data_IF_309751490817
#
_entry.id   IF_309751490817
#
_cell.length_a   1.000
_cell.length_b   1.000
_cell.length_c   1.000
_cell.angle_alpha   90.00
_cell.angle_beta   90.00
_cell.angle_gamma   90.00
#
_symmetry.space_group_name_H-M   'P 1'
#
loop_
_entity.id
_entity.type
_entity.pdbx_description
1 polymer ?
#
# COMPACT_ATOMS: atom_id res chain seq x y z
N UNK A 1 6.16 -59.54 -17.39
CA UNK A 1 6.30 -58.08 -17.29
C UNK A 1 5.35 -56.94 -17.76
N UNK A 2 4.65 -56.70 -16.56
CA UNK A 2 3.22 -56.31 -17.19
C UNK A 2 2.75 -54.93 -15.57
N UNK A 3 3.76 -55.06 -14.65
CA UNK A 3 3.37 -54.04 -13.03
C UNK A 3 4.50 -53.35 -12.84
N UNK A 4 5.57 -53.56 -13.03
CA UNK A 4 6.61 -52.32 -13.47
C UNK A 4 6.01 -51.05 -13.83
N UNK A 5 4.59 -50.59 -14.51
CA UNK A 5 4.03 -49.70 -15.74
C UNK A 5 3.56 -49.21 -14.97
N UNK A 6 2.70 -49.87 -14.10
CA UNK A 6 1.43 -49.26 -13.73
C UNK A 6 1.75 -48.51 -11.96
N UNK A 7 2.84 -48.57 -11.42
CA UNK A 7 2.79 -47.95 -10.50
C UNK A 7 3.82 -46.54 -10.43
N UNK A 8 4.69 -46.44 -11.49
CA UNK A 8 4.87 -45.30 -11.90
C UNK A 8 4.31 -44.12 -12.40
N UNK A 9 2.81 -44.13 -12.78
CA UNK A 9 1.85 -43.36 -13.62
C UNK A 9 1.21 -42.97 -12.02
N UNK A 10 1.13 -43.47 -10.87
CA UNK A 10 0.80 -43.31 -9.83
C UNK A 10 1.76 -42.25 -8.71
N UNK A 11 2.59 -42.17 -9.33
CA UNK A 11 3.78 -41.79 -8.60
C UNK A 11 4.01 -40.38 -9.11
N UNK A 12 3.53 -40.28 -9.93
CA UNK A 12 3.38 -38.52 -11.03
C UNK A 12 2.02 -37.30 -11.03
N UNK A 13 0.90 -38.24 -10.42
CA UNK A 13 -0.37 -37.50 -9.95
C UNK A 13 0.08 -37.09 -8.87
N UNK A 14 0.94 -37.69 -8.00
CA UNK A 14 1.20 -37.36 -6.41
C UNK A 14 2.29 -36.16 -6.08
N UNK A 15 2.51 -35.46 -7.32
CA UNK A 15 3.45 -34.38 -7.02
C UNK A 15 3.10 -32.89 -7.42
N UNK A 16 1.49 -33.12 -7.84
CA UNK A 16 1.14 -31.93 -8.40
C UNK A 16 0.14 -31.34 -7.33
N UNK A 17 0.26 -31.26 -5.78
CA UNK A 17 -0.87 -31.26 -5.03
C UNK A 17 0.21 -30.61 -4.09
N UNK A 18 1.39 -30.28 -4.36
CA UNK A 18 1.91 -29.19 -2.96
C UNK A 18 2.60 -27.90 -3.43
N UNK A 19 1.74 -27.19 -4.27
CA UNK A 19 2.14 -25.44 -5.18
C UNK A 19 0.56 -25.29 -5.30
N UNK A 20 -0.13 -24.72 -4.33
CA UNK A 20 -1.31 -23.91 -4.12
C UNK A 20 -0.95 -22.91 -2.99
N UNK A 21 -0.34 -21.96 -2.93
CA UNK A 21 0.12 -20.68 -2.43
C UNK A 21 -0.53 -20.37 -0.92
N UNK A 22 0.17 -20.17 -0.31
CA UNK A 22 -0.10 -19.41 1.02
C UNK A 22 -0.75 -18.07 0.43
N UNK A 23 -2.05 -18.25 0.28
CA UNK A 23 -2.88 -16.69 0.54
C UNK A 23 -2.66 -16.50 1.50
N UNK A 24 -2.12 -15.51 2.49
CA UNK A 24 -2.47 -14.74 3.62
C UNK A 24 -3.82 -14.14 3.40
N UNK A 25 -4.77 -14.90 4.31
CA UNK A 25 -6.23 -14.04 4.48
C UNK A 25 -6.62 -13.36 3.82
N UNK A 26 -7.85 -13.92 2.62
CA UNK A 26 -8.83 -13.68 1.97
C UNK A 26 -9.79 -13.99 3.25
N UNK A 27 -9.92 -12.68 3.98
CA UNK A 27 -10.73 -12.12 5.08
C UNK A 27 -12.18 -11.78 4.46
N UNK A 28 -13.34 -12.55 4.65
CA UNK A 28 -14.65 -12.18 4.17
C UNK A 28 -14.44 -10.80 4.41
N UNK A 29 -14.99 -9.82 3.43
CA UNK A 29 -15.35 -8.56 3.73
C UNK A 29 -16.63 -8.28 3.96
N UNK A 30 -16.72 -7.95 5.39
CA UNK A 30 -18.30 -7.31 5.64
C UNK A 30 -18.66 -6.44 5.01
N UNK A 31 -19.41 -6.75 3.85
CA UNK A 31 -19.52 -5.03 2.84
C UNK A 31 -18.34 -4.43 2.64
N UNK A 32 -17.82 -3.76 3.52
CA UNK A 32 -16.77 -2.70 3.66
C UNK A 32 -15.51 -2.34 5.05
N UNK A 33 -15.75 -3.28 5.65
CA UNK A 33 -14.96 -3.52 6.74
C UNK A 33 -13.70 -4.54 6.47
N UNK A 34 -12.39 -3.87 7.11
CA UNK A 34 -11.32 -4.79 6.93
C UNK A 34 -10.41 -5.04 7.90
N UNK A 35 -10.11 -6.81 8.41
CA UNK A 35 -9.59 -7.27 9.68
C UNK A 35 -7.99 -7.46 9.11
N UNK A 36 -7.20 -6.45 9.78
CA UNK A 36 -5.49 -6.44 9.90
C UNK A 36 -5.23 -7.45 10.59
N UNK A 37 -4.55 -8.10 10.72
CA UNK A 37 -3.72 -9.03 11.60
C UNK A 37 -1.80 -9.04 11.31
N UNK A 38 -1.25 -8.23 11.80
CA UNK A 38 -0.36 -8.41 11.95
C UNK A 38 0.69 -7.56 10.84
N UNK A 39 -0.41 -7.24 9.73
CA UNK A 39 -0.03 -7.07 8.18
C UNK A 39 0.71 -5.56 8.43
N UNK A 40 1.64 -6.00 7.10
CA UNK A 40 2.62 -4.92 6.72
C UNK A 40 1.76 -3.60 5.84
N UNK A 41 2.08 -2.27 6.35
CA UNK A 41 1.81 -1.21 5.76
C UNK A 41 1.15 -1.12 3.90
N UNK A 42 2.15 -2.23 3.64
CA UNK A 42 2.25 -2.22 1.79
C UNK A 42 0.85 -2.93 1.50
N UNK A 43 0.66 -4.23 1.90
CA UNK A 43 -0.18 -5.18 1.86
C UNK A 43 -1.60 -4.19 2.04
N UNK A 44 -1.87 -3.46 3.50
CA UNK A 44 -3.13 -2.77 3.98
C UNK A 44 -3.33 -1.67 2.70
N UNK A 45 -2.37 -0.67 2.46
CA UNK A 45 -2.11 0.34 1.74
C UNK A 45 -2.68 -0.30 0.63
N UNK A 46 -2.39 -1.22 -0.10
CA UNK A 46 -3.00 -1.88 -1.37
C UNK A 46 -4.27 -1.99 -1.75
N UNK A 47 -4.90 -2.80 -0.48
CA UNK A 47 -5.95 -2.60 -0.61
C UNK A 47 -7.04 -1.43 -0.05
N UNK A 48 -6.61 -0.54 0.82
CA UNK A 48 -6.99 0.37 0.81
C UNK A 48 -7.17 1.49 -0.69
N UNK A 49 -5.87 1.19 -1.23
CA UNK A 49 -6.28 1.98 -2.95
C UNK A 49 -7.13 1.53 -4.02
N UNK A 50 -7.82 0.40 -3.67
CA UNK A 50 -8.71 -0.25 -4.24
C UNK A 50 -10.53 0.66 -4.25
N UNK A 51 -10.71 1.10 -2.82
CA UNK A 51 -11.27 2.06 -2.22
C UNK A 51 -11.26 3.60 -2.93
N UNK A 52 -9.81 3.97 -2.62
CA UNK A 52 -9.88 5.34 -2.77
C UNK A 52 -9.65 5.55 -4.64
N UNK A 53 -9.58 4.31 -5.12
CA UNK A 53 -9.55 4.53 -6.87
C UNK A 53 -8.22 5.14 -7.45
N UNK A 54 -7.54 5.36 -6.43
CA UNK A 54 -5.83 5.74 -7.12
C UNK A 54 -4.81 4.62 -6.13
N UNK A 55 -3.65 4.28 -6.86
CA UNK A 55 -2.67 3.98 -6.37
C UNK A 55 -2.16 4.56 -5.41
N UNK A 56 -1.23 3.41 -4.53
CA UNK A 56 -0.79 3.78 -3.12
C UNK A 56 0.55 3.42 -3.36
N UNK A 57 1.94 4.43 -2.98
CA UNK A 57 2.90 3.98 -2.93
C UNK A 57 3.74 4.48 -1.73
N UNK A 58 4.09 3.23 -1.12
CA UNK A 58 4.25 3.25 0.28
C UNK A 58 5.90 3.13 0.30
N UNK A 59 6.82 4.18 1.18
CA UNK A 59 7.93 4.06 1.07
C UNK A 59 8.81 2.87 1.94
N UNK A 60 10.09 2.82 1.66
CA UNK A 60 11.03 1.78 2.15
C UNK A 60 10.70 1.78 3.41
N UNK A 61 10.69 2.59 4.29
CA UNK A 61 10.84 2.44 5.96
C UNK A 61 9.10 2.53 6.15
N UNK A 62 8.72 3.16 5.84
CA UNK A 62 6.92 3.00 6.65
C UNK A 62 6.41 1.52 5.88
N UNK A 63 6.87 1.04 5.15
CA UNK A 63 6.43 -0.58 4.44
C UNK A 63 6.88 -1.33 5.95
N UNK A 64 7.85 -1.50 6.64
CA UNK A 64 8.27 -2.03 7.99
C UNK A 64 7.31 -2.32 9.21
N UNK A 65 6.74 -0.75 9.10
CA UNK A 65 5.35 -1.11 10.25
C UNK A 65 4.79 -2.13 9.99
N UNK A 66 3.47 -2.93 11.09
CA UNK A 66 3.09 -3.40 11.01
C UNK A 66 1.67 -2.98 11.83
N UNK A 67 0.46 -2.93 10.98
CA UNK A 67 -1.10 -2.39 11.57
C UNK A 67 -1.68 -3.72 11.83
N UNK A 68 -2.90 -3.72 12.52
CA UNK A 68 -3.76 -4.48 13.38
C UNK A 68 -4.83 -3.85 13.51
N UNK A 69 -5.91 -4.35 13.80
CA UNK A 69 -7.34 -3.62 14.13
C UNK A 69 -8.37 -4.27 12.72
N UNK A 70 -9.82 -3.39 13.38
CA UNK A 70 -10.52 -3.55 12.13
C UNK A 70 -10.58 -2.21 11.91
N UNK A 71 -10.51 -1.55 10.38
CA UNK A 71 -10.81 -0.44 9.60
C UNK A 71 -12.21 -0.27 8.79
N UNK A 72 -12.90 0.39 9.12
CA UNK A 72 -13.93 0.85 7.96
C UNK A 72 -13.37 1.81 6.54
N UNK A 73 -13.11 0.65 5.43
CA UNK A 73 -12.64 1.54 4.30
C UNK A 73 -13.81 2.16 3.08
N UNK A 74 -14.79 2.69 3.64
CA UNK A 74 -15.63 3.50 3.23
C UNK A 74 -15.38 4.91 3.06
N UNK A 75 -14.30 5.18 3.81
CA UNK A 75 -13.85 6.70 3.86
C UNK A 75 -12.19 6.66 3.77
N UNK A 76 -11.82 5.88 2.57
CA UNK A 76 -10.21 6.08 2.34
C UNK A 76 -9.36 6.96 2.93
N UNK A 77 -9.58 8.01 2.09
CA UNK A 77 -9.01 9.25 2.35
C UNK A 77 -9.02 9.66 4.03
N UNK A 78 -9.96 9.59 4.85
CA UNK A 78 -10.45 9.94 6.42
C UNK A 78 -9.59 8.59 6.87
N UNK A 79 -9.64 7.63 6.37
CA UNK A 79 -8.43 6.61 7.15
C UNK A 79 -7.34 6.75 6.91
N UNK A 80 -6.93 7.21 6.09
CA UNK A 80 -5.35 7.46 5.76
C UNK A 80 -4.55 9.18 6.23
N UNK A 81 -5.47 9.59 6.79
CA UNK A 81 -5.30 10.79 7.63
C UNK A 81 -5.07 10.16 8.99
N UNK A 82 -6.07 9.39 9.51
CA UNK A 82 -6.31 9.12 10.79
C UNK A 82 -4.98 7.68 11.40
N UNK A 83 -4.65 7.17 10.14
CA UNK A 83 -3.44 6.43 10.01
C UNK A 83 -1.99 6.95 9.98
N UNK A 84 -2.10 7.90 9.47
CA UNK A 84 -0.94 9.08 9.25
C UNK A 84 -0.68 9.67 10.19
N UNK A 85 -1.38 9.85 11.19
CA UNK A 85 -1.42 10.41 12.59
C UNK A 85 -0.80 10.12 13.73
N UNK A 86 -1.59 8.80 13.62
CA UNK A 86 -1.57 7.44 14.85
C UNK A 86 -0.14 7.24 14.44
N UNK A 87 0.79 6.95 13.93
CA UNK A 87 1.77 5.57 12.99
C UNK A 87 2.84 6.69 12.57
N UNK A 88 2.80 7.82 12.81
CA UNK A 88 3.45 9.18 12.60
C UNK A 88 4.03 8.90 10.54
N UNK A 89 3.33 9.02 10.09
CA UNK A 89 3.29 9.29 8.52
C UNK A 89 3.39 9.99 8.14
N UNK A 90 3.46 10.73 7.38
CA UNK A 90 3.49 11.66 6.25
C UNK A 90 2.66 11.27 5.00
N UNK A 91 1.65 11.67 3.95
CA UNK A 91 1.36 11.39 2.76
C UNK A 91 0.96 12.73 1.83
N UNK A 92 0.43 12.54 1.01
CA UNK A 92 0.73 13.48 -0.23
C UNK A 92 -0.37 13.16 -1.77
N UNK A 93 -1.15 13.57 -1.59
CA UNK A 93 -1.81 13.12 -3.16
C UNK A 93 -1.58 13.98 -4.38
N UNK A 94 -1.00 13.54 -5.34
CA UNK A 94 -0.62 14.91 -6.71
C UNK A 94 -1.91 14.50 -7.94
N UNK A 95 -2.84 13.86 -7.68
CA UNK A 95 -3.95 13.59 -8.45
C UNK A 95 -3.87 12.38 -8.68
N UNK A 96 -2.35 11.31 -9.30
CA UNK A 96 -2.24 10.31 -10.08
C UNK A 96 -2.48 8.94 -8.62
N UNK A 97 -1.57 9.41 -8.06
CA UNK A 97 -1.13 8.35 -7.18
C UNK A 97 -1.19 9.13 -5.40
N UNK A 98 -1.32 8.23 -4.28
CA UNK A 98 -1.60 8.77 -3.04
C UNK A 98 0.02 7.96 -2.72
N UNK A 99 1.12 8.94 -1.89
CA UNK A 99 2.40 8.78 -1.41
C UNK A 99 2.27 8.57 -0.04
N UNK A 100 2.60 7.69 0.53
CA UNK A 100 3.08 8.01 2.21
C UNK A 100 4.28 7.19 2.42
N UNK A 101 4.77 8.11 3.35
CA UNK A 101 5.72 7.82 3.60
C UNK A 101 6.28 7.99 5.76
N UNK A 102 7.23 7.59 5.97
CA UNK A 102 7.59 8.19 7.17
C UNK A 102 7.52 9.24 7.65
N UNK A 103 7.62 9.39 8.80
CA UNK A 103 7.49 10.91 9.38
C UNK A 103 9.14 11.66 9.40
N UNK A 104 9.90 10.51 9.54
CA UNK A 104 11.37 10.71 10.04
C UNK A 104 12.25 10.84 8.18
N UNK A 105 11.07 10.48 7.26
CA UNK A 105 11.73 10.71 6.26
C UNK A 105 11.46 12.36 5.24
N UNK A 106 11.06 13.44 6.54
CA UNK A 106 10.71 14.44 5.90
C UNK A 106 11.91 15.28 5.73
N UNK A 107 12.00 15.46 4.90
CA UNK A 107 13.04 16.66 3.83
C UNK A 107 13.02 18.61 4.14
N UNK A 108 14.28 18.88 4.06
CA UNK A 108 14.19 20.63 4.47
C UNK A 108 14.81 21.09 2.91
N UNK A 109 14.95 21.31 2.54
CA UNK A 109 15.91 22.28 1.58
C UNK A 109 15.70 23.65 1.24
N UNK A 110 17.14 24.30 1.29
CA UNK A 110 16.66 26.03 0.92
C UNK A 110 17.09 25.80 -0.78
N UNK A 111 16.06 26.58 -1.19
CA UNK A 111 16.39 27.04 -2.64
C UNK A 111 16.79 28.63 -2.96
N UNK A 112 17.96 28.93 -3.73
CA UNK A 112 17.88 30.25 -4.13
C UNK A 112 17.40 30.31 -5.49
N UNK A 113 15.97 31.43 -5.51
CA UNK A 113 15.97 31.69 -6.98
C UNK A 113 16.61 32.70 -7.44
N UNK A 114 17.20 32.77 -8.73
CA UNK A 114 18.24 33.74 -9.72
C UNK A 114 17.25 34.43 -10.20
N UNK A 115 16.27 34.14 -10.84
CA UNK A 115 15.55 34.43 -12.09
C UNK A 115 13.84 35.00 -11.82
N UNK A 116 13.51 34.13 -10.76
CA UNK A 116 12.37 34.54 -10.45
C UNK A 116 11.59 34.84 -9.01
N UNK A 117 11.36 35.40 -8.98
CA UNK A 117 10.51 36.35 -7.53
C UNK A 117 10.01 34.73 -7.04
N UNK A 118 10.04 34.76 -5.45
CA UNK A 118 9.55 34.58 -4.62
C UNK A 118 7.68 33.98 -5.07
N UNK A 119 6.83 35.50 -5.41
CA UNK A 119 5.56 35.38 -5.41
C UNK A 119 5.12 34.70 -6.63
N UNK A 120 6.19 35.03 -7.49
CA UNK A 120 5.97 34.18 -9.07
C UNK A 120 5.78 33.16 -9.18
N UNK A 121 7.16 31.94 -7.95
CA UNK A 121 7.21 30.78 -8.05
C UNK A 121 5.86 30.28 -7.51
N UNK A 122 5.18 30.92 -5.61
CA UNK A 122 4.51 30.03 -5.21
C UNK A 122 3.45 30.33 -6.10
N UNK A 123 2.61 31.30 -6.96
CA UNK A 123 1.53 31.74 -7.89
C UNK A 123 1.38 30.28 -9.03
N UNK A 124 2.92 30.17 -9.54
CA UNK A 124 2.95 29.11 -10.12
C UNK A 124 2.81 27.37 -9.79
N UNK A 125 3.47 27.29 -8.53
CA UNK A 125 2.81 25.69 -7.50
C UNK A 125 1.46 25.70 -6.76
N UNK A 126 0.96 26.98 -6.85
CA UNK A 126 -0.42 27.11 -7.12
C UNK A 126 -1.50 26.78 -7.81
N UNK A 127 -1.09 27.17 -9.15
CA UNK A 127 -1.64 26.65 -10.53
C UNK A 127 -1.68 25.29 -11.07
N UNK A 128 -0.63 24.68 -10.54
CA UNK A 128 -0.56 22.97 -10.81
C UNK A 128 -1.10 22.73 -9.76
N UNK A 129 -1.23 23.05 -8.60
CA UNK A 129 -1.66 22.07 -8.08
C UNK A 129 -1.09 21.31 -6.84
N UNK A 130 0.02 22.32 -6.88
CA UNK A 130 1.22 21.81 -5.91
C UNK A 130 1.44 22.58 -4.50
N UNK A 131 0.50 23.31 -3.98
CA UNK A 131 0.66 24.12 -2.99
C UNK A 131 -1.15 23.71 -2.46
#
# INVERSE_FOLDING_TARGET
MKIKLRITIILISALCIFNGLLTPGAYAATANGYVANKENLRSFFETVSSYAGKPTIVSKLAMKKQISGNFDLTEPYALIERLSAQMGLIWYDDGKAIYIYDSSEMRNALINLRKVSTNEFNNFLKKIGSV
#
